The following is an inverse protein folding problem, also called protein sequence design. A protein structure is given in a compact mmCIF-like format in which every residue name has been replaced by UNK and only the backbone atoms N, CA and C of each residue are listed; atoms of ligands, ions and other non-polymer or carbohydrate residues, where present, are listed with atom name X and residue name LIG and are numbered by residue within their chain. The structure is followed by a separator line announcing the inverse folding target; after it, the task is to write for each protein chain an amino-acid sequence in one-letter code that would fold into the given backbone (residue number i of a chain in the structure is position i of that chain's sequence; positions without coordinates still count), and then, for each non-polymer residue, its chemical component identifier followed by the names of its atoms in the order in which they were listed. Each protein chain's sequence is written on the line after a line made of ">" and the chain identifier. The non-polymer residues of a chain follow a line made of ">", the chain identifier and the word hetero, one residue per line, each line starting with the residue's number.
data_IF_203969802446
#
_entry.id   IF_203969802446
#
_cell.length_a   1.000
_cell.length_b   1.000
_cell.length_c   1.000
_cell.angle_alpha   90.00
_cell.angle_beta   90.00
_cell.angle_gamma   90.00
#
_symmetry.space_group_name_H-M   'P 1'
#
loop_
_entity.id
_entity.type
_entity.pdbx_description
1 polymer ?
#
# COMPACT_ATOMS: atom_id res chain seq x y z
N UNK A 1 19.95 -0.18 20.94
CA UNK A 1 19.87 -1.60 20.42
C UNK A 1 20.89 -2.46 21.02
N UNK A 2 19.33 -3.42 21.12
CA UNK A 2 19.88 -4.13 22.63
C UNK A 2 20.97 -5.69 21.74
N UNK A 3 21.74 -5.82 22.39
CA UNK A 3 22.70 -6.63 21.53
C UNK A 3 22.15 -7.96 20.73
N UNK A 4 20.97 -8.69 21.61
CA UNK A 4 20.31 -9.86 20.80
C UNK A 4 19.54 -9.55 20.07
N UNK A 5 18.71 -8.14 19.89
CA UNK A 5 18.58 -7.53 18.64
C UNK A 5 19.73 -7.14 17.50
N UNK A 6 20.39 -6.94 17.78
CA UNK A 6 22.08 -6.75 16.32
C UNK A 6 22.17 -8.06 16.15
N UNK A 7 22.13 -8.90 16.96
CA UNK A 7 22.35 -10.60 16.73
C UNK A 7 21.14 -11.22 15.99
N UNK A 8 20.25 -10.24 16.27
CA UNK A 8 19.18 -11.51 15.67
C UNK A 8 19.06 -10.64 14.20
N UNK A 9 19.19 -9.36 14.26
CA UNK A 9 19.29 -9.10 12.78
C UNK A 9 20.18 -9.46 11.77
N UNK A 10 21.62 -9.98 12.30
CA UNK A 10 22.41 -10.55 11.49
C UNK A 10 22.41 -11.63 10.89
N UNK A 11 21.62 -12.77 11.77
CA UNK A 11 21.40 -13.82 11.70
C UNK A 11 20.00 -13.84 10.74
N UNK A 12 19.26 -12.98 10.87
CA UNK A 12 17.98 -12.59 9.68
C UNK A 12 18.72 -12.09 8.15
N UNK A 13 19.62 -11.62 7.87
CA UNK A 13 20.33 -11.68 6.98
C UNK A 13 21.38 -12.18 6.06
N UNK A 14 21.67 -12.70 7.25
CA UNK A 14 22.88 -13.92 6.95
C UNK A 14 22.08 -15.26 6.00
N UNK A 15 20.84 -15.71 6.76
CA UNK A 15 19.75 -16.78 6.66
C UNK A 15 20.22 -18.22 7.68
N UNK A 16 20.88 -17.36 9.09
CA UNK A 16 21.27 -18.23 10.11
C UNK A 16 19.86 -18.87 11.16
N UNK A 17 19.08 -20.09 9.84
CA UNK A 17 17.92 -20.24 10.52
C UNK A 17 18.43 -20.97 12.23
N UNK A 18 19.55 -22.03 12.69
CA UNK A 18 19.91 -22.61 13.90
C UNK A 18 19.50 -21.39 14.55
N UNK A 19 20.69 -20.39 14.45
CA UNK A 19 20.86 -19.45 15.54
C UNK A 19 19.31 -18.40 15.73
N UNK A 20 18.61 -18.28 14.60
CA UNK A 20 17.57 -17.67 14.77
C UNK A 20 16.20 -18.28 15.85
N UNK A 21 16.54 -19.85 15.59
CA UNK A 21 15.92 -20.72 17.09
C UNK A 21 16.60 -20.45 18.50
N UNK A 22 17.37 -20.13 18.62
CA UNK A 22 17.98 -20.28 19.91
C UNK A 22 18.07 -18.98 20.13
N UNK A 23 17.84 -17.73 19.57
CA UNK A 23 17.64 -16.30 19.65
C UNK A 23 15.98 -16.22 20.31
N UNK A 24 14.94 -17.37 19.49
CA UNK A 24 13.83 -17.44 19.64
C UNK A 24 13.12 -18.08 21.05
N UNK A 25 14.28 -19.11 21.63
CA UNK A 25 14.36 -19.32 22.99
C UNK A 25 14.62 -18.68 23.68
N UNK A 26 15.75 -17.87 23.88
CA UNK A 26 16.05 -16.52 24.83
C UNK A 26 14.85 -15.48 24.72
N UNK A 27 14.45 -14.75 23.71
CA UNK A 27 13.52 -13.81 23.68
C UNK A 27 12.63 -13.76 22.54
N UNK A 28 11.36 -14.44 23.02
CA UNK A 28 10.17 -14.95 21.88
C UNK A 28 9.51 -13.13 21.52
N UNK A 29 10.16 -12.33 21.81
CA UNK A 29 9.57 -10.80 21.97
C UNK A 29 10.56 -9.98 20.33
N UNK A 30 11.61 -11.11 20.08
CA UNK A 30 12.30 -10.61 18.96
C UNK A 30 11.48 -10.99 17.58
N UNK A 31 10.64 -12.12 17.74
CA UNK A 31 9.67 -12.41 16.57
C UNK A 31 8.87 -11.25 15.71
N UNK A 32 8.52 -10.68 16.73
CA UNK A 32 7.15 -9.30 16.99
C UNK A 32 8.46 -8.09 16.50
N UNK A 33 9.64 -8.23 16.45
CA UNK A 33 10.93 -7.06 15.95
C UNK A 33 10.66 -7.07 14.43
N UNK A 34 9.28 -6.07 13.70
CA UNK A 34 9.35 -5.71 12.55
C UNK A 34 10.17 -5.84 11.50
N UNK A 35 11.19 -5.03 11.97
CA UNK A 35 12.10 -4.91 11.16
C UNK A 35 12.64 -6.04 10.62
N UNK A 36 12.93 -7.57 11.31
CA UNK A 36 13.79 -8.04 11.11
C UNK A 36 13.24 -8.98 9.65
N UNK A 37 12.05 -9.61 9.43
CA UNK A 37 11.08 -10.05 7.99
C UNK A 37 11.76 -8.88 6.93
N UNK A 38 11.71 -7.58 6.75
CA UNK A 38 12.19 -6.59 6.17
C UNK A 38 13.33 -7.38 5.20
N UNK A 39 14.31 -7.07 6.44
CA UNK A 39 15.57 -8.01 6.12
C UNK A 39 15.80 -9.11 5.36
N UNK A 40 14.67 -9.97 5.76
CA UNK A 40 15.07 -11.38 5.54
C UNK A 40 14.65 -11.08 4.22
N UNK A 41 13.14 -10.44 3.95
CA UNK A 41 12.76 -10.40 2.35
C UNK A 41 14.04 -9.82 1.51
N UNK A 42 14.26 -8.90 1.89
CA UNK A 42 15.45 -8.11 1.10
C UNK A 42 16.45 -9.18 0.63
N UNK A 43 16.66 -9.27 1.56
CA UNK A 43 17.85 -10.69 1.03
C UNK A 43 18.12 -12.00 0.07
N UNK A 44 16.56 -12.02 0.12
CA UNK A 44 15.91 -13.32 -0.58
C UNK A 44 15.85 -14.69 0.47
N UNK A 45 16.05 -14.30 1.90
CA UNK A 45 16.35 -15.79 2.42
C UNK A 45 14.53 -16.38 2.78
N UNK A 46 14.13 -16.82 2.28
CA UNK A 46 12.75 -18.07 2.02
C UNK A 46 12.89 -18.76 3.65
N UNK A 47 13.88 -19.50 4.07
CA UNK A 47 13.84 -20.12 5.15
C UNK A 47 13.55 -19.38 6.48
N UNK A 48 14.34 -18.20 6.75
CA UNK A 48 13.98 -17.49 7.88
C UNK A 48 12.73 -16.50 7.73
N UNK A 49 12.37 -16.36 5.93
CA UNK A 49 11.05 -15.51 6.24
C UNK A 49 9.70 -16.78 6.95
N UNK A 50 10.09 -17.91 6.68
CA UNK A 50 8.78 -18.75 7.28
C UNK A 50 8.96 -18.81 8.55
N UNK A 51 10.25 -18.99 9.07
CA UNK A 51 10.47 -19.24 10.72
C UNK A 51 9.91 -17.97 11.04
N UNK A 52 9.87 -16.50 10.78
CA UNK A 52 9.82 -15.02 11.64
C UNK A 52 8.16 -15.16 11.54
N UNK A 53 7.47 -15.05 9.97
CA UNK A 53 6.18 -15.65 9.96
C UNK A 53 5.38 -16.59 11.04
N UNK A 54 6.29 -17.82 11.02
CA UNK A 54 5.64 -18.47 12.55
C UNK A 54 5.73 -18.42 13.39
N UNK A 55 6.79 -17.25 13.62
CA UNK A 55 7.12 -17.01 15.30
C UNK A 55 6.06 -16.04 15.76
N UNK A 56 5.08 -15.10 14.70
CA UNK A 56 4.28 -14.37 15.04
C UNK A 56 4.70 -12.62 14.41
N UNK A 57 5.81 -12.94 13.46
CA UNK A 57 5.86 -11.81 12.90
C UNK A 57 5.06 -11.43 12.30
N UNK A 58 4.46 -9.69 12.00
CA UNK A 58 3.45 -9.00 11.27
C UNK A 58 3.82 -8.92 10.10
N UNK A 59 3.69 -9.60 9.25
CA UNK A 59 3.48 -9.68 7.87
C UNK A 59 3.09 -8.45 7.09
N UNK A 60 2.20 -7.92 7.40
CA UNK A 60 1.71 -6.62 6.78
C UNK A 60 2.10 -5.58 7.33
N UNK A 61 3.39 -5.48 8.76
CA UNK A 61 3.94 -4.16 9.06
C UNK A 61 4.69 -3.57 8.25
N UNK A 62 4.26 -1.94 8.30
CA UNK A 62 4.68 -0.99 7.16
C UNK A 62 5.83 -0.15 8.25
N UNK A 63 7.04 -0.10 7.40
CA UNK A 63 7.95 1.12 8.39
C UNK A 63 8.67 1.69 6.96
N UNK A 64 7.17 2.74 6.39
CA UNK A 64 7.80 2.84 5.48
C UNK A 64 7.14 1.92 4.00
N UNK A 65 8.15 0.70 3.66
CA UNK A 65 8.24 -0.15 2.75
C UNK A 65 7.38 -1.53 3.84
N UNK A 66 6.52 -2.60 3.09
CA UNK A 66 6.01 -3.61 3.98
C UNK A 66 7.49 -4.89 3.50
N UNK A 67 7.71 -5.84 3.57
CA UNK A 67 8.36 -7.05 3.42
C UNK A 67 7.96 -7.56 1.89
N UNK A 68 6.64 -7.49 1.38
CA UNK A 68 6.58 -7.65 0.58
C UNK A 68 6.99 -6.39 -0.85
N UNK A 69 6.82 -5.48 -0.79
CA UNK A 69 7.73 -4.24 -1.30
C UNK A 69 8.82 -4.56 -1.38
N UNK A 70 9.83 -4.99 -0.26
CA UNK A 70 10.91 -5.36 -0.81
C UNK A 70 11.33 -6.57 -1.41
N UNK A 71 10.45 -7.83 -0.58
CA UNK A 71 10.94 -8.67 -1.98
C UNK A 71 10.01 -8.82 -3.29
N UNK A 72 9.35 -7.82 -3.65
CA UNK A 72 9.16 -7.42 -4.94
C UNK A 72 10.17 -6.97 -5.94
N UNK A 73 10.77 -5.79 -5.54
CA UNK A 73 11.91 -4.81 -5.86
C UNK A 73 13.20 -5.32 -5.87
N UNK A 74 13.40 -6.70 -5.16
CA UNK A 74 14.48 -7.48 -5.42
C UNK A 74 14.38 -8.81 -6.45
N UNK A 75 13.09 -8.64 -6.67
CA UNK A 75 12.92 -9.79 -7.87
C UNK A 75 12.39 -11.75 -6.68
N UNK A 76 12.39 -11.47 -5.59
CA UNK A 76 12.21 -12.92 -4.88
C UNK A 76 10.78 -13.42 -5.01
N UNK A 77 10.31 -13.85 -6.39
CA UNK A 77 9.51 -14.57 -6.79
C UNK A 77 8.62 -15.78 -5.28
N UNK A 78 9.84 -16.28 -5.04
CA UNK A 78 9.45 -17.26 -4.03
C UNK A 78 8.98 -17.00 -2.87
N UNK A 79 9.65 -15.57 -2.15
CA UNK A 79 8.95 -14.83 -0.77
C UNK A 79 7.70 -14.40 -1.12
N UNK A 80 7.26 -14.14 -2.20
CA UNK A 80 6.16 -12.97 -2.38
C UNK A 80 5.01 -13.83 -2.70
N UNK A 81 5.30 -15.14 -3.13
CA UNK A 81 4.39 -17.00 -3.18
C UNK A 81 4.19 -16.83 -1.85
N UNK A 82 5.08 -16.94 -0.91
CA UNK A 82 5.41 -17.96 0.69
C UNK A 82 4.44 -16.71 1.59
N UNK A 83 4.53 -15.27 1.17
CA UNK A 83 3.79 -14.21 2.37
C UNK A 83 2.40 -14.48 1.82
N UNK A 84 2.14 -14.20 0.05
CA UNK A 84 0.63 -14.13 -0.26
C UNK A 84 -0.06 -15.66 0.51
N UNK A 85 0.76 -16.57 -0.12
CA UNK A 85 -0.04 -17.91 -0.26
C UNK A 85 -0.50 -18.36 1.68
N UNK A 86 0.92 -18.57 1.83
CA UNK A 86 1.08 -18.55 3.51
C UNK A 86 0.67 -18.39 4.43
N UNK A 87 0.57 -16.49 4.41
CA UNK A 87 0.08 -16.06 5.39
C UNK A 87 -0.54 -14.86 4.93
N UNK A 88 -1.05 -14.84 3.78
CA UNK A 88 -2.56 -13.46 3.96
C UNK A 88 -1.79 -12.69 3.59
N UNK A 89 -0.59 -11.83 3.24
CA UNK A 89 0.07 -10.82 2.97
C UNK A 89 -1.18 -9.63 1.82
N UNK A 90 -1.33 -8.78 2.05
CA UNK A 90 -1.91 -7.59 1.80
C UNK A 90 -1.13 -7.52 0.84
N UNK A 91 -1.24 -7.42 -0.75
CA UNK A 91 -0.78 -6.63 -1.89
C UNK A 91 -1.31 -5.33 -2.15
N UNK A 92 -2.26 -5.00 -1.69
CA UNK A 92 -2.62 -3.53 -2.05
C UNK A 92 -2.15 -2.30 -1.25
N UNK A 93 -0.95 -2.58 -0.02
CA UNK A 93 -0.49 -2.18 0.90
C UNK A 93 0.14 -0.62 -0.09
N UNK A 94 0.31 0.57 0.13
CA UNK A 94 1.02 1.71 -0.44
C UNK A 94 2.07 1.82 0.25
N UNK A 95 3.58 1.66 -0.19
CA UNK A 95 4.81 2.58 0.67
C UNK A 95 4.31 3.65 0.95
N UNK A 96 5.82 4.55 0.90
CA UNK A 96 5.92 6.31 1.50
C UNK A 96 5.42 6.73 0.39
N UNK A 97 5.82 6.33 -1.00
CA UNK A 97 5.91 6.83 -2.62
C UNK A 97 4.11 6.55 -2.61
N UNK A 98 3.48 5.87 -2.35
CA UNK A 98 1.77 5.73 -2.47
C UNK A 98 1.61 4.49 -3.68
N UNK A 99 3.40 3.78 -4.05
CA UNK A 99 2.90 2.73 -4.82
C UNK A 99 2.87 1.46 -4.06
N UNK A 100 2.27 0.47 -4.45
CA UNK A 100 2.23 -1.12 -4.03
C UNK A 100 3.13 -2.02 -4.56
N UNK A 101 3.27 -2.83 -3.56
CA UNK A 101 4.41 -4.14 -4.24
C UNK A 101 4.23 -4.46 -5.67
N UNK A 102 2.68 -4.39 -6.37
CA UNK A 102 2.94 -4.65 -7.75
C UNK A 102 3.59 -3.79 -8.66
N UNK A 103 3.99 -2.43 -8.16
CA UNK A 103 4.45 -1.50 -9.01
C UNK A 103 6.32 -1.92 -9.08
N UNK A 104 7.05 -2.26 -8.18
CA UNK A 104 8.10 -2.83 -8.08
C UNK A 104 8.10 -3.57 -8.55
N UNK A 105 7.58 -4.89 -8.65
CA UNK A 105 7.57 -6.31 -9.44
C UNK A 105 7.99 -5.93 -10.32
N UNK A 106 8.74 -6.66 -11.38
CA UNK A 106 9.19 -7.20 -12.80
C UNK A 106 8.51 -8.44 -13.47
N UNK A 107 8.18 -9.11 -12.68
CA UNK A 107 7.60 -10.47 -13.11
C UNK A 107 6.03 -10.57 -13.72
N UNK A 108 5.26 -11.83 -13.72
CA UNK A 108 4.10 -11.64 -13.79
C UNK A 108 2.95 -11.61 -12.87
N UNK A 109 2.23 -10.38 -13.20
CA UNK A 109 1.47 -9.82 -12.28
C UNK A 109 0.59 -11.27 -11.33
N UNK A 110 0.29 -11.94 -11.75
CA UNK A 110 -0.46 -13.08 -11.26
C UNK A 110 -0.57 -13.60 -10.06
N UNK A 111 0.79 -13.69 -9.15
CA UNK A 111 0.99 -13.96 -7.94
C UNK A 111 0.31 -12.68 -7.20
N UNK A 112 0.20 -11.76 -7.69
CA UNK A 112 -0.97 -10.79 -6.95
C UNK A 112 -2.24 -10.61 -7.16
N UNK A 113 -2.61 -11.07 -7.96
CA UNK A 113 -3.86 -10.78 -8.77
C UNK A 113 -4.84 -12.20 -8.77
N UNK A 114 -4.49 -12.73 -7.23
CA UNK A 114 -5.15 -14.08 -7.17
C UNK A 114 -6.70 -13.61 -7.16
N UNK A 115 -7.77 -14.89 -8.16
CA UNK A 115 -8.92 -14.75 -8.32
C UNK A 115 -9.73 -14.96 -6.91
N UNK A 116 -9.89 -14.48 -6.19
CA UNK A 116 -10.27 -15.30 -4.55
C UNK A 116 -9.95 -14.32 -3.48
N UNK A 117 -9.57 -13.33 -3.64
CA UNK A 117 -9.51 -11.91 -2.57
C UNK A 117 -9.40 -10.52 -2.83
N UNK A 118 -10.84 -10.20 -3.52
CA UNK A 118 -11.02 -8.96 -3.56
C UNK A 118 -12.26 -8.84 -4.24
N UNK A 119 -13.55 -8.88 -3.43
CA UNK A 119 -14.54 -7.79 -3.88
C UNK A 119 -14.81 -6.88 -5.01
N UNK A 120 -15.52 -6.71 -5.82
CA UNK A 120 -16.65 -5.68 -6.29
C UNK A 120 -15.76 -4.30 -6.20
N UNK A 121 -14.75 -3.67 -6.45
CA UNK A 121 -14.06 -2.67 -6.70
C UNK A 121 -13.52 -2.36 -8.05
N UNK A 122 -14.45 -1.53 -8.73
CA UNK A 122 -14.20 -1.22 -9.84
C UNK A 122 -12.65 -0.83 -10.11
N UNK A 123 -12.00 -0.93 -10.90
CA UNK A 123 -10.49 -0.09 -11.42
C UNK A 123 -10.72 0.28 -12.36
N UNK A 124 -10.96 1.52 -11.75
CA UNK A 124 -10.81 2.90 -12.56
C UNK A 124 -9.41 2.95 -13.06
N UNK A 125 -9.02 2.69 -14.14
CA UNK A 125 -7.38 2.76 -15.13
C UNK A 125 -7.60 4.52 -15.33
N UNK A 126 -6.67 5.28 -14.00
CA UNK A 126 -6.70 6.48 -14.06
C UNK A 126 -5.50 6.70 -15.30
N UNK A 127 -5.73 7.22 -16.74
CA UNK A 127 -3.69 6.81 -17.29
C UNK A 127 -3.39 7.62 -16.96
N UNK A 128 -2.69 6.56 -17.71
CA UNK A 128 -0.62 7.31 -17.95
C UNK A 128 -0.80 8.55 -18.68
N UNK A 129 -0.53 9.56 -18.20
CA UNK A 129 0.23 11.03 -18.75
C UNK A 129 0.76 11.53 -17.47
N UNK A 130 2.02 11.99 -17.41
CA UNK A 130 2.88 12.79 -18.30
C UNK A 130 2.82 13.88 -17.77
N UNK A 131 4.30 14.63 -17.74
CA UNK A 131 4.35 16.19 -17.10
C UNK A 131 3.68 17.17 -18.07
N UNK A 132 2.81 17.95 -17.66
CA UNK A 132 2.71 19.26 -18.48
C UNK A 132 2.31 20.35 -17.42
N UNK A 133 2.29 21.15 -17.01
CA UNK A 133 2.03 22.45 -16.31
C UNK A 133 1.42 23.40 -17.75
N UNK A 134 0.21 23.65 -18.57
CA UNK A 134 0.12 25.20 -18.91
C UNK A 134 -0.80 25.52 -17.97
N UNK A 135 -0.66 27.18 -17.29
CA UNK A 135 -1.31 28.22 -17.68
C UNK A 135 -2.64 28.48 -17.76
N UNK A 136 -3.05 29.07 -16.83
CA UNK A 136 -4.72 30.04 -16.90
C UNK A 136 -4.66 30.02 -18.50
N UNK A 137 -6.24 30.18 -19.06
CA UNK A 137 -6.92 30.85 -19.59
C UNK A 137 -8.28 30.61 -19.97
N UNK A 138 -9.86 31.30 -19.48
CA UNK A 138 -11.04 31.40 -19.96
C UNK A 138 -11.34 30.03 -19.01
N UNK A 139 -12.51 30.24 -18.28
CA UNK A 139 -13.72 29.95 -18.52
C UNK A 139 -14.69 29.99 -19.65
N UNK A 140 -15.62 29.18 -19.85
CA UNK A 140 -16.81 29.75 -20.36
C UNK A 140 -17.34 27.89 -20.65
N UNK A 141 -18.02 27.34 -19.32
CA UNK A 141 -19.17 26.53 -19.66
C UNK A 141 -19.92 27.02 -18.51
N UNK A 142 -21.17 27.07 -19.04
CA UNK A 142 -22.71 26.27 -18.38
C UNK A 142 -23.46 26.52 -19.23
N UNK A 143 -23.62 25.51 -20.51
CA UNK A 143 -24.98 25.08 -21.35
C UNK A 143 -25.67 24.68 -19.52
N UNK A 144 -26.73 25.15 -20.02
CA UNK A 144 -28.25 24.99 -19.07
C UNK A 144 -29.12 24.53 -19.38
N UNK A 145 -29.59 23.08 -20.29
CA UNK A 145 -30.72 23.06 -21.14
C UNK A 145 -31.83 23.24 -19.73
N UNK A 146 -33.27 23.37 -19.90
CA UNK A 146 -33.97 22.87 -19.51
C UNK A 146 -35.37 23.98 -19.16
N UNK A 147 -36.45 23.83 -20.29
CA UNK A 147 -37.57 24.65 -19.41
C UNK A 147 -37.58 25.82 -19.87
N UNK A 148 -38.43 26.69 -20.39
CA UNK A 148 -40.09 26.36 -20.91
C UNK A 148 -41.04 27.54 -19.73
N UNK A 149 -41.44 28.86 -20.60
CA UNK A 149 -42.21 29.84 -20.54
C UNK A 149 -41.86 31.09 -20.73
N UNK A 150 -42.18 32.10 -21.50
CA UNK A 150 -42.10 33.44 -21.72
C UNK A 150 -42.89 33.65 -20.61
N UNK A 151 -42.43 34.50 -19.73
CA UNK A 151 -43.36 35.63 -19.08
C UNK A 151 -42.81 37.30 -18.95
N UNK A 152 -42.97 37.70 -19.60
CA UNK A 152 -43.04 39.31 -19.50
C UNK A 152 -43.93 39.63 -18.24
N UNK A 153 -43.82 39.70 -17.16
CA UNK A 153 -44.58 40.38 -16.24
C UNK A 153 -43.64 41.47 -15.40
N UNK A 154 -43.98 42.39 -16.12
CA UNK A 154 -43.42 43.78 -15.46
C UNK A 154 -44.22 44.15 -13.94
N UNK A 155 -43.59 44.20 -13.20
CA UNK A 155 -44.39 44.33 -11.72
C UNK A 155 -44.23 45.92 -11.42
N UNK A 156 -45.38 46.11 -11.27
CA UNK A 156 -45.77 47.86 -10.98
C UNK A 156 -45.82 47.55 -8.90
N UNK A 157 -45.03 48.01 -8.28
CA UNK A 157 -45.49 49.84 -6.99
C UNK A 157 -46.07 48.46 -5.81
N UNK A 158 -46.46 48.55 -5.31
CA UNK A 158 -45.70 50.03 -4.16
C UNK A 158 -45.79 49.66 -2.05
N UNK A 159 -44.36 50.85 -1.65
CA UNK A 159 -44.57 51.26 -0.41
C UNK A 159 -45.09 49.87 0.37
N UNK A 160 -44.24 49.82 1.44
CA UNK A 160 -44.65 50.82 3.16
C UNK A 160 -43.71 50.37 4.26
N UNK A 161 -42.82 51.29 4.97
CA UNK A 161 -43.23 51.65 6.17
C UNK A 161 -42.74 50.71 7.20
N UNK A 162 -41.38 51.04 8.08
CA UNK A 162 -41.49 51.93 9.32
C UNK A 162 -40.33 52.10 9.71
N UNK A 163 -40.03 53.02 10.92
CA UNK A 163 -39.28 53.83 11.53
C UNK A 163 -38.34 53.29 12.62
N UNK A 164 -37.18 54.28 12.67
CA UNK A 164 -37.30 54.53 14.23
C UNK A 164 -35.43 56.12 13.83
#
# INVERSE_FOLDING_TARGET
>A
MDPLERDWLRCAALGDAPALRHLLLQDPTLASRKTALHWAAKQGRLETVDMMARAGADVNFRSGYTALHLAALHGHAHIVQLLIDNYGAKANIRDYHGKMAVHYWTGSTDVFNKPGSQSGGKWSRGRRGGQRYPQFSSLLLSRSRSQGLLNMELAPSPQDSQPL
#
